data_IF_461964369795
#
_entry.id   IF_461964369795
#
_cell.length_a   1.000
_cell.length_b   1.000
_cell.length_c   1.000
_cell.angle_alpha   90.00
_cell.angle_beta   90.00
_cell.angle_gamma   90.00
#
_symmetry.space_group_name_H-M   'P 1'
#
loop_
_entity.id
_entity.type
_entity.pdbx_description
1 polymer ?
#
# COMPACT_ATOMS: atom_id res chain seq x y z
N UNK A 1 6.40 -1.64 -16.01
CA UNK A 1 4.66 -2.02 -15.68
C UNK A 1 4.23 -2.31 -17.07
N UNK A 2 4.33 -1.62 -18.26
CA UNK A 2 3.92 -1.95 -19.41
C UNK A 2 4.77 -3.15 -20.26
N UNK A 3 5.70 -3.41 -20.04
CA UNK A 3 6.86 -4.72 -20.10
C UNK A 3 6.48 -5.86 -19.68
N UNK A 4 5.68 -5.88 -18.15
CA UNK A 4 5.69 -6.91 -17.65
C UNK A 4 3.96 -7.06 -17.67
N UNK A 5 3.71 -6.45 -16.58
CA UNK A 5 1.96 -6.68 -16.28
C UNK A 5 1.14 -6.11 -17.50
N UNK A 6 1.70 -4.75 -18.46
CA UNK A 6 0.41 -4.58 -19.38
C UNK A 6 1.09 -5.30 -20.62
N UNK A 7 1.63 -6.00 -20.92
CA UNK A 7 2.17 -6.97 -21.78
C UNK A 7 1.10 -8.31 -21.52
N UNK A 8 1.09 -8.90 -20.36
CA UNK A 8 0.43 -9.94 -20.21
C UNK A 8 -1.17 -9.51 -19.84
N UNK A 9 -1.83 -8.56 -19.73
CA UNK A 9 -3.21 -7.96 -20.24
C UNK A 9 -3.68 -7.95 -21.23
N UNK A 10 -2.68 -7.16 -21.85
CA UNK A 10 -2.86 -6.80 -23.16
C UNK A 10 -2.93 -7.82 -24.54
N UNK A 11 -2.29 -8.85 -23.85
CA UNK A 11 -2.40 -10.80 -24.53
C UNK A 11 -3.53 -11.52 -23.92
N UNK A 12 -4.33 -11.17 -23.07
CA UNK A 12 -5.33 -11.98 -22.42
C UNK A 12 -6.71 -10.84 -22.67
N UNK A 13 -7.31 -10.29 -22.89
CA UNK A 13 -8.65 -9.68 -22.69
C UNK A 13 -9.50 -10.35 -22.48
N UNK A 14 -9.72 -11.48 -22.64
CA UNK A 14 -11.08 -12.32 -21.86
C UNK A 14 -10.31 -12.80 -20.81
N UNK A 15 -9.24 -12.03 -19.81
CA UNK A 15 -9.37 -12.58 -18.36
C UNK A 15 -9.63 -11.27 -17.98
N UNK A 16 -10.55 -11.73 -16.70
CA UNK A 16 -10.38 -10.47 -15.59
C UNK A 16 -9.52 -10.52 -14.37
N UNK A 17 -8.88 -8.99 -14.78
CA UNK A 17 -7.70 -9.13 -13.68
C UNK A 17 -8.06 -8.16 -12.37
N UNK A 18 -7.80 -9.03 -10.96
CA UNK A 18 -8.09 -8.01 -10.24
C UNK A 18 -6.60 -7.98 -9.56
N UNK A 19 -6.40 -6.60 -9.58
CA UNK A 19 -4.60 -5.95 -9.36
C UNK A 19 -5.12 -5.13 -7.68
N UNK A 20 -4.83 -5.21 -7.01
CA UNK A 20 -4.66 -4.60 -5.31
C UNK A 20 -3.28 -4.62 -4.92
N UNK A 21 -3.40 -2.81 -4.70
CA UNK A 21 -2.54 -3.02 -3.22
C UNK A 21 -3.12 -3.00 -1.97
N UNK A 22 -2.06 -3.15 -1.07
CA UNK A 22 -2.29 -3.96 0.15
C UNK A 22 -2.23 -2.96 1.01
N UNK A 23 -2.70 -3.10 2.35
CA UNK A 23 -2.65 -2.12 3.32
C UNK A 23 -1.57 -2.28 4.14
N UNK A 24 -0.53 -1.44 3.44
CA UNK A 24 1.15 -1.39 3.83
C UNK A 24 0.20 -0.58 5.25
N UNK A 25 1.27 -0.93 6.76
CA UNK A 25 1.62 -0.55 7.86
C UNK A 25 1.84 1.03 7.64
N UNK A 26 0.94 1.65 8.36
CA UNK A 26 1.18 3.47 8.52
C UNK A 26 3.36 3.45 9.26
N UNK A 27 3.49 2.44 10.03
CA UNK A 27 4.67 2.48 10.51
C UNK A 27 5.67 2.08 9.50
N UNK A 28 5.37 1.34 8.31
CA UNK A 28 6.55 1.11 7.63
C UNK A 28 6.81 2.24 6.91
N UNK A 29 5.92 3.40 6.32
CA UNK A 29 6.46 4.27 6.19
C UNK A 29 6.79 5.82 7.31
N UNK A 30 6.89 5.40 8.42
CA UNK A 30 6.97 6.44 9.14
C UNK A 30 8.06 5.52 9.25
N UNK A 31 8.53 4.60 8.91
CA UNK A 31 10.39 4.96 9.65
C UNK A 31 11.17 4.66 8.22
N UNK A 32 10.51 4.59 7.13
CA UNK A 32 11.59 4.38 5.88
C UNK A 32 11.40 5.26 4.76
N UNK A 33 10.89 6.31 4.96
CA UNK A 33 10.36 7.18 3.74
C UNK A 33 10.30 6.76 2.30
N UNK A 34 9.60 5.64 1.97
CA UNK A 34 9.24 5.31 0.34
C UNK A 34 7.92 5.32 -0.34
N UNK A 35 7.36 6.70 0.58
CA UNK A 35 6.35 7.02 0.43
C UNK A 35 6.08 7.79 -1.11
N UNK A 36 6.77 8.30 -1.09
CA UNK A 36 7.00 9.06 -2.84
C UNK A 36 6.89 8.24 -3.97
N UNK A 37 7.82 7.36 -3.81
CA UNK A 37 8.14 6.20 -4.56
C UNK A 37 7.30 5.05 -5.28
N UNK A 38 6.43 5.07 -4.07
CA UNK A 38 5.29 4.04 -3.83
C UNK A 38 3.67 4.40 -4.25
N UNK A 39 4.10 5.82 -4.02
CA UNK A 39 2.21 6.85 -4.81
C UNK A 39 2.43 7.13 -6.11
N UNK A 40 4.22 7.33 -6.61
CA UNK A 40 4.41 7.32 -7.86
C UNK A 40 4.22 5.88 -8.60
N UNK A 41 4.77 4.56 -8.13
CA UNK A 41 4.48 3.13 -8.39
C UNK A 41 3.01 3.15 -8.21
N UNK A 42 2.04 3.65 -7.41
CA UNK A 42 0.50 3.44 -7.29
C UNK A 42 -0.20 4.22 -8.72
N UNK A 43 0.75 5.49 -8.68
CA UNK A 43 0.23 6.32 -9.72
C UNK A 43 0.08 5.14 -12.05
N UNK A 44 1.11 4.71 -11.19
CA UNK A 44 1.45 3.72 -13.14
C UNK A 44 0.46 3.39 -13.25
N UNK A 45 0.32 2.28 -12.44
CA UNK A 45 -0.99 0.94 -12.33
C UNK A 45 -2.40 1.59 -12.27
N UNK A 46 -2.58 2.87 -11.67
CA UNK A 46 -4.29 3.63 -11.88
C UNK A 46 -4.23 3.80 -13.82
N UNK A 47 -3.01 4.32 -14.18
CA UNK A 47 -2.91 4.66 -15.51
C UNK A 47 -3.54 3.64 -16.15
N UNK A 48 -2.15 1.98 -15.88
CA UNK A 48 -2.70 0.85 -16.71
C UNK A 48 -3.93 0.41 -16.56
N UNK A 49 -4.74 0.22 -14.94
CA UNK A 49 -6.14 -0.16 -15.27
C UNK A 49 -6.80 1.00 -15.77
N UNK A 50 -7.08 1.73 -15.66
CA UNK A 50 -7.68 2.57 -16.69
C UNK A 50 -8.06 2.43 -18.22
N UNK A 51 -7.13 2.35 -18.75
CA UNK A 51 -6.59 1.75 -20.31
C UNK A 51 -7.39 0.63 -20.66
N UNK A 52 -7.72 -0.48 -19.57
CA UNK A 52 -8.29 -1.79 -19.69
C UNK A 52 -9.54 -1.94 -19.12
N UNK A 53 -10.65 -2.32 -19.96
CA UNK A 53 -12.13 -2.60 -19.22
C UNK A 53 -12.16 -3.66 -18.19
N UNK A 54 -10.75 -4.87 -18.62
CA UNK A 54 -11.11 -6.04 -18.06
C UNK A 54 -9.76 -6.16 -16.51
N UNK A 55 -9.43 -4.75 -16.19
CA UNK A 55 -8.78 -4.43 -15.41
C UNK A 55 -9.33 -4.13 -14.17
N UNK A 56 -9.66 -4.46 -13.00
CA UNK A 56 -9.70 -4.02 -11.70
C UNK A 56 -9.23 -3.85 -10.85
N UNK A 57 -8.56 -2.68 -9.96
CA UNK A 57 -7.91 -2.33 -8.98
C UNK A 57 -8.36 -2.07 -8.17
N UNK A 58 -7.86 -2.76 -6.63
CA UNK A 58 -8.29 -1.87 -5.57
C UNK A 58 -7.60 -2.00 -4.51
N UNK A 59 -7.49 -0.78 -4.14
CA UNK A 59 -6.61 0.03 -3.32
C UNK A 59 -6.80 0.28 -1.90
N UNK A 60 -6.14 -0.57 -0.94
CA UNK A 60 -6.36 -0.77 0.01
C UNK A 60 -5.85 0.26 1.29
N UNK A 61 -4.94 0.83 0.44
CA UNK A 61 -4.04 2.00 1.48
C UNK A 61 -5.42 3.03 1.64
N UNK A 62 -6.98 3.02 1.41
CA UNK A 62 -7.98 3.39 1.85
C UNK A 62 -8.09 2.85 3.04
N UNK A 63 -7.55 1.84 3.37
CA UNK A 63 -8.31 0.78 4.80
C UNK A 63 -7.52 1.68 5.98
N UNK A 64 -7.37 2.36 6.36
CA UNK A 64 -7.57 3.62 7.81
C UNK A 64 -7.66 3.09 9.14
N UNK A 65 -8.50 1.83 9.20
CA UNK A 65 -9.12 1.36 10.03
C UNK A 65 -8.03 -0.31 10.26
N UNK A 66 -7.40 -0.48 9.00
CA UNK A 66 -6.13 -1.59 9.16
C UNK A 66 -4.88 -0.77 8.98
N UNK A 67 -4.51 0.27 8.70
CA UNK A 67 -3.43 0.36 8.15
C UNK A 67 -2.81 1.12 9.62
N UNK A 68 -3.51 1.52 10.32
CA UNK A 68 -2.83 2.57 11.74
C UNK A 68 -3.21 1.38 12.79
N UNK A 69 -3.48 -0.09 12.44
CA UNK A 69 -3.27 -1.11 13.56
C UNK A 69 -2.54 -1.76 13.58
N UNK A 70 -1.26 -1.77 14.30
CA UNK A 70 -0.38 -3.12 14.46
C UNK A 70 -0.96 -3.96 15.08
N UNK A 71 -2.39 -4.74 15.23
CA UNK A 71 -2.39 -5.89 15.51
C UNK A 71 -2.66 -6.66 14.44
N UNK A 72 -3.11 -5.91 13.08
CA UNK A 72 -3.35 -6.35 11.68
C UNK A 72 -2.29 -6.75 10.97
N UNK A 73 -0.99 -6.52 11.05
CA UNK A 73 0.33 -6.71 10.91
C UNK A 73 1.17 -8.52 12.02
N UNK A 74 1.97 -8.83 10.61
CA UNK A 74 3.06 -9.70 11.41
C UNK A 74 4.56 -8.71 11.53
N UNK A 75 4.71 -7.94 10.33
CA UNK A 75 5.89 -7.43 10.96
C UNK A 75 5.60 -5.97 10.25
N UNK A 76 6.90 -4.88 9.99
CA UNK A 76 6.17 -3.61 9.52
C UNK A 76 6.14 -3.41 8.25
N UNK A 77 5.87 -4.41 7.19
CA UNK A 77 5.91 -4.38 6.08
C UNK A 77 4.46 -5.30 5.49
N UNK A 78 4.27 -6.22 6.28
CA UNK A 78 3.32 -7.69 6.17
C UNK A 78 2.20 -7.51 7.04
N UNK A 79 1.09 -7.56 6.49
CA UNK A 79 0.02 -7.68 6.97
C UNK A 79 -0.41 -9.07 7.64
N UNK A 80 -1.11 -9.59 8.36
CA UNK A 80 -1.63 -10.94 9.38
C UNK A 80 -2.62 -11.78 8.53
N UNK A 81 -2.10 -13.23 8.21
CA UNK A 81 -3.28 -13.91 7.69
C UNK A 81 -4.66 -13.72 7.22
N UNK A 82 -5.22 -13.14 8.82
CA UNK A 82 -6.47 -12.78 8.96
C UNK A 82 -6.97 -11.74 7.57
N UNK A 83 -6.24 -10.77 7.84
CA UNK A 83 -6.41 -9.75 6.59
C UNK A 83 -6.37 -10.12 5.34
N UNK A 84 -5.95 -11.16 5.30
CA UNK A 84 -5.70 -11.98 3.24
C UNK A 84 -7.44 -12.53 2.99
N UNK A 85 -7.83 -12.23 4.33
CA UNK A 85 -9.20 -13.15 4.05
C UNK A 85 -10.14 -12.00 3.92
N UNK A 86 -10.57 -10.76 4.72
CA UNK A 86 -10.59 -9.65 4.33
C UNK A 86 -10.44 -9.32 3.11
N UNK A 87 -9.28 -9.05 2.58
CA UNK A 87 -8.96 -8.36 1.19
C UNK A 87 -9.96 -9.35 -0.11
N UNK A 88 -9.29 -10.61 0.41
CA UNK A 88 -10.68 -11.88 -0.41
C UNK A 88 -11.48 -11.12 -0.39
N UNK A 89 -11.94 -10.85 0.20
CA UNK A 89 -14.19 -10.78 1.19
C UNK A 89 -14.18 -9.32 0.02
N UNK A 90 -13.30 -8.20 0.56
CA UNK A 90 -13.88 -7.05 -0.11
C UNK A 90 -13.35 -7.34 -1.41
N UNK A 91 -12.52 -7.93 -2.27
CA UNK A 91 -12.52 -8.04 -3.85
C UNK A 91 -14.13 -8.56 -4.18
N UNK A 92 -14.46 -9.69 -3.49
CA UNK A 92 -15.76 -10.24 -4.04
C UNK A 92 -16.64 -9.18 -3.77
N UNK A 93 -16.75 -8.68 -3.46
CA UNK A 93 -17.71 -7.42 -3.39
C UNK A 93 -17.87 -6.28 -4.06
N UNK A 94 -16.65 -6.51 -4.65
CA UNK A 94 -16.41 -5.22 -5.15
C UNK A 94 -16.01 -3.85 -4.21
N UNK A 95 -15.48 -3.60 -3.80
CA UNK A 95 -15.21 -2.77 -2.39
C UNK A 95 -14.41 -2.41 -2.56
N UNK A 96 -13.35 -1.15 -2.60
CA UNK A 96 -12.03 -0.62 -2.49
C UNK A 96 -12.03 -0.12 -4.30
N UNK A 97 -12.71 -0.42 -5.20
CA UNK A 97 -12.35 -0.41 -6.54
C UNK A 97 -12.14 1.40 -6.87
N UNK A 98 -11.08 1.48 -7.14
CA UNK A 98 -10.39 2.73 -7.69
C UNK A 98 -9.96 2.53 -9.10
N UNK A 99 -10.30 3.60 -10.56
CA UNK A 99 -9.92 3.15 -12.02
C UNK A 99 -9.35 4.10 -12.41
N UNK A 100 -9.83 5.07 -11.45
CA UNK A 100 -8.99 7.14 -12.31
C UNK A 100 -7.69 7.36 -11.70
N UNK A 101 -7.13 7.60 -12.26
CA UNK A 101 -5.89 8.32 -11.87
C UNK A 101 -6.13 9.35 -10.62
N UNK A 102 -7.04 10.01 -11.16
CA UNK A 102 -7.34 11.16 -10.13
C UNK A 102 -7.84 10.13 -8.43
N UNK A 103 -8.41 9.06 -8.46
CA UNK A 103 -8.65 8.58 -7.44
C UNK A 103 -7.25 7.99 -6.75
N UNK A 104 -6.57 7.74 -7.42
CA UNK A 104 -4.66 7.60 -6.56
C UNK A 104 -4.01 8.59 -6.51
N UNK A 105 -4.30 9.96 -7.01
CA UNK A 105 -3.59 11.26 -6.32
C UNK A 105 -4.68 11.26 -5.13
N UNK A 106 -5.83 11.44 -5.41
CA UNK A 106 -6.74 11.89 -3.64
C UNK A 106 -6.02 11.18 -2.63
N UNK A 107 -6.11 10.05 -2.90
CA UNK A 107 -5.80 8.71 -1.84
C UNK A 107 -4.55 8.87 -1.65
N UNK A 108 -3.34 9.04 -2.50
CA UNK A 108 -1.89 9.45 -2.33
C UNK A 108 -1.73 10.67 -0.80
N UNK A 109 -2.92 11.92 -1.27
CA UNK A 109 -2.64 12.80 -0.33
C UNK A 109 -3.67 12.60 0.70
N UNK A 110 -4.75 12.21 0.83
CA UNK A 110 -5.32 11.32 2.29
C UNK A 110 -4.49 10.70 2.84
N UNK A 111 -3.73 9.53 2.20
CA UNK A 111 -2.63 8.85 2.98
C UNK A 111 -1.45 9.51 3.73
N UNK A 112 -0.95 10.53 3.16
CA UNK A 112 0.02 11.73 3.53
C UNK A 112 -0.34 12.18 4.67
N UNK A 113 -1.65 12.95 4.86
CA UNK A 113 -2.38 13.58 5.92
C UNK A 113 -2.53 12.35 7.45
N UNK A 114 -2.93 11.32 6.35
CA UNK A 114 -2.91 10.05 7.41
C UNK A 114 -2.04 9.90 8.48
N UNK A 115 -0.91 9.86 7.59
CA UNK A 115 0.65 9.49 8.07
C UNK A 115 1.22 10.66 9.07
N UNK A 116 0.93 11.95 8.75
CA UNK A 116 1.23 12.91 9.38
C UNK A 116 0.59 13.25 10.49
N UNK A 117 -1.16 12.80 10.48
CA UNK A 117 -1.71 12.61 11.92
C UNK A 117 -1.50 11.57 12.72
N UNK A 118 -1.11 10.65 12.47
CA UNK A 118 -0.61 9.41 13.45
C UNK A 118 1.09 10.21 14.06
N UNK A 119 1.77 10.23 13.37
CA UNK A 119 2.92 10.52 13.94
C UNK A 119 2.67 11.40 14.80
N UNK A 120 2.31 12.56 14.54
CA UNK A 120 1.94 13.30 16.00
C UNK A 120 1.73 12.84 17.09
N UNK A 121 0.66 11.67 17.31
CA UNK A 121 0.27 10.93 18.75
C UNK A 121 1.80 9.69 18.79
N UNK A 122 2.47 9.51 17.92
CA UNK A 122 3.66 8.74 18.55
C UNK A 122 4.50 9.46 18.87
N UNK A 123 5.09 8.91 20.51
CA UNK A 123 6.25 9.12 21.12
C UNK A 123 7.25 9.68 20.20
N UNK A 124 8.31 10.77 20.65
CA UNK A 124 9.27 11.51 19.59
C UNK A 124 10.50 10.66 19.29
N UNK A 125 9.90 9.38 18.70
CA UNK A 125 10.70 8.94 18.11
C UNK A 125 12.22 9.31 17.11
N UNK A 126 12.17 10.15 16.71
CA UNK A 126 13.02 11.07 16.30
C UNK A 126 14.12 11.40 16.46
N UNK A 127 14.59 10.81 18.29
CA UNK A 127 15.53 11.16 19.41
C UNK A 127 16.17 10.14 19.48
N UNK A 128 15.71 8.89 18.35
CA UNK A 128 16.91 7.87 18.22
C UNK A 128 18.15 8.55 17.55
N UNK A 129 19.54 8.77 17.87
CA UNK A 129 20.34 9.61 17.67
C UNK A 129 21.35 8.78 16.29
N UNK A 130 22.14 8.71 15.81
CA UNK A 130 22.54 7.94 14.71
C UNK A 130 23.17 6.61 15.07
N UNK A 131 23.53 6.60 16.17
CA UNK A 131 24.40 5.57 17.45
C UNK A 131 23.30 4.51 17.53
N UNK A 132 22.30 4.60 17.65
CA UNK A 132 20.68 3.77 18.31
C UNK A 132 20.61 2.77 16.44
N UNK A 133 20.77 3.59 15.60
CA UNK A 133 20.20 2.91 14.50
C UNK A 133 21.20 1.80 14.02
N UNK A 134 22.66 2.23 14.25
CA UNK A 134 23.77 1.20 14.18
C UNK A 134 23.46 -0.60 14.85
N UNK A 135 22.94 -0.10 15.82
CA UNK A 135 22.42 -1.17 16.97
C UNK A 135 21.44 -2.11 16.43
N UNK A 136 20.53 -1.35 16.18
CA UNK A 136 19.41 -2.22 15.32
C UNK A 136 19.37 -3.04 14.54
N UNK A 137 20.40 -2.97 12.91
CA UNK A 137 20.90 -3.77 11.98
C UNK A 137 21.87 -5.17 12.71
N UNK A 138 23.00 -4.67 14.05
CA UNK A 138 23.30 -5.99 14.05
C UNK A 138 23.05 -7.04 15.18
N UNK A 139 21.49 -5.94 15.39
CA UNK A 139 20.57 -7.23 16.56
C UNK A 139 19.32 -8.21 16.16
N UNK A 140 19.48 -7.90 14.71
CA UNK A 140 18.52 -8.55 13.24
C UNK A 140 19.13 -9.46 12.36
N UNK A 141 19.72 -10.67 13.61
CA UNK A 141 20.35 -11.45 12.68
C UNK A 141 18.79 -12.93 12.75
N UNK A 142 18.31 -12.84 11.57
CA UNK A 142 17.83 -14.51 11.63
C UNK A 142 18.56 -14.85 10.60
#
# INVERSE_FOLDING_TARGET
IEENLGKIINANPQVAFHLFFPPFSFYNFFLGNEKEAVNLFRIKIYQLARLHQNVFLHDFMARYDVIGNKKYYKDIEHFAPAISEVIVRDIAKGFYVRTEVSDGLELAEEFNRFIEHQAEKLPDCRKLTPEQNSIKQSSIKL
#
